data_IF_791739104179
#
_entry.id   IF_791739104179
#
_cell.length_a   1.000
_cell.length_b   1.000
_cell.length_c   1.000
_cell.angle_alpha   90.00
_cell.angle_beta   90.00
_cell.angle_gamma   90.00
#
_symmetry.space_group_name_H-M   'P 1'
#
loop_
_entity.id
_entity.type
_entity.pdbx_description
1 polymer ?
#
# COMPACT_ATOMS: atom_id res chain seq x y z
N UNK A 1 3.61 9.00 -15.53
CA UNK A 1 4.47 8.09 -16.30
C UNK A 1 4.79 7.15 -15.18
N UNK A 2 5.04 5.89 -15.54
CA UNK A 2 5.10 4.99 -14.37
C UNK A 2 6.33 5.08 -13.90
N UNK A 3 5.83 4.93 -12.32
CA UNK A 3 7.08 4.75 -11.24
C UNK A 3 6.70 3.85 -10.09
N UNK A 4 7.61 3.11 -9.77
CA UNK A 4 7.49 1.95 -9.16
C UNK A 4 7.24 2.81 -7.76
N UNK A 5 6.17 1.95 -6.95
CA UNK A 5 5.94 2.66 -5.24
C UNK A 5 6.74 2.16 -4.06
N UNK A 6 8.22 3.02 -3.90
CA UNK A 6 9.08 2.55 -3.17
C UNK A 6 8.65 3.22 -1.66
N UNK A 7 7.73 4.24 -1.58
CA UNK A 7 7.50 5.47 -0.86
C UNK A 7 6.96 4.74 0.38
N UNK A 8 5.97 3.72 0.41
CA UNK A 8 5.60 2.96 1.10
C UNK A 8 6.63 2.25 2.17
N UNK A 9 7.79 2.19 1.73
CA UNK A 9 8.93 1.79 2.99
C UNK A 9 9.39 2.91 3.69
N UNK A 10 9.03 4.28 3.20
CA UNK A 10 9.73 5.10 4.46
C UNK A 10 8.21 5.87 5.25
N UNK A 11 8.61 6.06 6.46
CA UNK A 11 7.38 6.22 7.32
C UNK A 11 7.25 7.93 7.13
N UNK A 12 5.99 8.23 7.15
CA UNK A 12 5.73 9.61 6.91
C UNK A 12 5.12 9.98 8.06
N UNK A 13 5.86 11.35 8.36
CA UNK A 13 5.09 12.29 9.66
C UNK A 13 3.24 12.37 9.51
N UNK A 14 2.94 12.26 8.81
CA UNK A 14 1.36 12.56 8.29
C UNK A 14 0.45 10.83 8.29
N UNK A 15 1.49 10.06 8.23
CA UNK A 15 0.60 8.85 8.74
C UNK A 15 -0.68 8.72 10.14
N UNK A 16 -1.76 8.20 9.17
CA UNK A 16 -3.08 7.88 10.58
C UNK A 16 -2.39 6.88 11.51
N UNK A 17 -1.20 6.08 11.52
CA UNK A 17 -0.86 5.07 12.60
C UNK A 17 -0.19 6.07 13.73
N UNK A 18 0.30 7.18 13.08
CA UNK A 18 1.00 8.01 14.24
C UNK A 18 0.40 8.43 15.46
N UNK A 19 -1.02 8.91 15.00
CA UNK A 19 -2.21 9.67 15.56
C UNK A 19 -2.91 8.86 16.03
N UNK A 20 -3.09 7.71 16.04
CA UNK A 20 -3.57 6.25 16.56
C UNK A 20 -3.26 6.17 17.62
N UNK A 21 -4.72 6.03 18.76
CA UNK A 21 -4.52 5.57 20.14
C UNK A 21 -3.29 4.31 20.20
N UNK A 22 -2.43 4.18 20.90
CA UNK A 22 -1.46 3.24 21.21
C UNK A 22 -2.34 1.62 21.60
N UNK A 23 -3.61 1.56 21.71
CA UNK A 23 -4.53 0.06 22.14
C UNK A 23 -4.81 0.00 20.99
N UNK A 24 -5.26 0.54 19.80
CA UNK A 24 -5.46 0.27 18.26
C UNK A 24 -4.49 0.07 17.76
N UNK A 25 -3.61 0.77 17.67
CA UNK A 25 -2.12 0.29 16.96
C UNK A 25 -1.71 -0.92 17.43
N UNK A 26 -1.42 -1.23 18.67
CA UNK A 26 -1.21 -2.59 19.17
C UNK A 26 -1.88 -3.60 18.37
N UNK A 27 -3.29 -3.34 18.68
CA UNK A 27 -4.46 -4.38 18.18
C UNK A 27 -4.42 -4.57 16.33
N UNK A 28 -4.20 -3.46 15.68
CA UNK A 28 -3.74 -3.51 14.21
C UNK A 28 -2.68 -4.16 13.99
N UNK A 29 -1.04 -4.35 14.61
CA UNK A 29 0.00 -4.68 14.80
C UNK A 29 -0.21 -6.42 15.30
N UNK A 30 -1.15 -6.93 15.69
CA UNK A 30 -1.43 -8.03 15.95
C UNK A 30 -2.86 -9.00 15.22
N UNK A 31 -2.90 -8.02 13.82
CA UNK A 31 -3.87 -8.62 13.17
C UNK A 31 -3.47 -9.07 11.82
N UNK A 32 -4.32 -9.51 10.76
CA UNK A 32 -4.02 -9.95 9.76
C UNK A 32 -2.78 -9.00 9.11
N UNK A 33 -2.98 -7.56 9.07
CA UNK A 33 -2.85 -6.17 8.31
C UNK A 33 -1.23 -6.20 8.07
N UNK A 34 0.02 -6.29 9.03
CA UNK A 34 1.23 -6.69 9.07
C UNK A 34 1.84 -7.83 8.37
N UNK A 35 1.06 -8.94 8.43
CA UNK A 35 1.36 -10.42 7.39
C UNK A 35 0.92 -10.01 6.31
N UNK A 36 0.22 -9.35 5.89
CA UNK A 36 -0.43 -8.93 4.32
C UNK A 36 0.64 -7.51 4.06
N UNK A 37 0.79 -7.29 4.66
CA UNK A 37 1.74 -5.67 4.49
C UNK A 37 2.96 -6.70 3.98
N UNK A 38 3.38 -7.19 4.91
CA UNK A 38 4.36 -7.60 4.63
C UNK A 38 5.17 -8.95 3.65
N UNK A 39 3.90 -9.93 3.25
CA UNK A 39 4.13 -10.89 2.55
C UNK A 39 3.26 -11.08 0.78
N UNK A 40 2.17 -10.06 1.18
CA UNK A 40 1.48 -9.80 -0.18
C UNK A 40 1.97 -8.36 -0.61
N UNK A 41 1.71 -7.28 0.14
CA UNK A 41 1.86 -5.76 -0.28
C UNK A 41 3.35 -5.48 -1.28
N UNK A 42 4.05 -5.77 -0.45
CA UNK A 42 5.25 -5.18 -0.55
C UNK A 42 5.91 -6.58 -1.41
N UNK A 43 5.11 -7.34 -1.93
CA UNK A 43 5.45 -8.99 -3.21
C UNK A 43 4.87 -8.12 -4.32
N UNK A 44 4.30 -7.08 -4.86
CA UNK A 44 3.39 -6.55 -5.66
C UNK A 44 4.11 -6.20 -7.12
N UNK A 45 4.54 -7.09 -7.68
CA UNK A 45 5.71 -6.65 -8.83
C UNK A 45 4.52 -5.64 -9.78
N UNK A 46 4.46 -3.90 -10.04
CA UNK A 46 3.95 -3.15 -10.65
C UNK A 46 4.04 -2.93 -12.15
N UNK A 47 5.14 -3.53 -12.62
CA UNK A 47 5.88 -3.27 -14.04
C UNK A 47 4.98 -3.85 -14.98
N UNK A 48 3.90 -5.01 -14.40
CA UNK A 48 3.37 -5.62 -15.74
C UNK A 48 1.97 -4.80 -16.15
N UNK A 49 1.59 -3.45 -14.89
CA UNK A 49 0.77 -3.05 -15.01
C UNK A 49 0.92 -1.43 -15.46
N UNK A 50 2.38 -1.00 -16.37
CA UNK A 50 2.86 0.26 -16.33
C UNK A 50 1.54 0.69 -17.59
N UNK A 51 1.11 0.08 -18.23
CA UNK A 51 0.58 0.59 -19.37
C UNK A 51 -0.86 0.79 -18.57
N UNK A 52 -1.66 0.79 -17.34
CA UNK A 52 -2.34 1.88 -16.85
C UNK A 52 -2.06 3.11 -16.35
N UNK A 53 -0.88 3.40 -16.17
CA UNK A 53 -0.27 4.88 -15.66
C UNK A 53 -0.47 5.66 -16.39
N UNK A 54 -1.28 6.71 -16.69
CA UNK A 54 -1.70 7.88 -17.58
C UNK A 54 -0.36 8.91 -17.66
N UNK A 55 -0.10 9.75 -18.48
CA UNK A 55 0.09 10.60 -19.03
C UNK A 55 0.01 11.94 -17.94
N UNK A 56 -0.98 12.34 -18.28
CA UNK A 56 -1.75 13.43 -18.13
C UNK A 56 -2.90 13.78 -16.65
N UNK A 57 -2.54 14.38 -15.76
CA UNK A 57 -3.30 14.49 -14.28
C UNK A 57 -2.51 13.13 -13.81
N UNK A 58 -2.71 13.47 -12.25
CA UNK A 58 -2.46 12.74 -10.78
C UNK A 58 -1.75 11.36 -11.45
N UNK A 59 -0.63 11.47 -12.26
CA UNK A 59 -0.17 10.39 -13.03
C UNK A 59 0.54 9.38 -12.18
N UNK A 60 0.12 9.00 -10.94
CA UNK A 60 1.75 8.08 -10.02
C UNK A 60 0.14 7.44 -8.55
N UNK A 61 -0.75 7.38 -8.92
CA UNK A 61 -1.53 6.59 -7.94
C UNK A 61 -1.10 5.46 -7.89
N UNK A 62 -0.75 4.43 -7.07
CA UNK A 62 0.48 3.13 -7.32
C UNK A 62 -0.90 2.06 -7.47
N UNK A 63 -0.75 1.04 -8.56
CA UNK A 63 -1.26 -0.10 -8.76
C UNK A 63 -1.56 -1.17 -7.91
N UNK A 64 -0.55 -0.71 -6.88
CA UNK A 64 -0.16 -2.21 -6.18
C UNK A 64 -1.21 -1.89 -4.65
N UNK A 65 -1.93 -0.93 -4.73
CA UNK A 65 -2.39 -0.28 -3.91
C UNK A 65 -4.32 -1.02 -4.36
N UNK A 66 -4.44 -0.94 -5.67
CA UNK A 66 -5.37 -0.89 -6.05
C UNK A 66 -5.42 -2.83 -6.10
N UNK A 67 -4.66 -3.50 -6.38
CA UNK A 67 -4.42 -4.86 -6.84
C UNK A 67 -4.63 -5.30 -4.86
N UNK A 68 -3.76 -4.56 -3.88
CA UNK A 68 -4.09 -5.26 -2.58
C UNK A 68 -5.59 -5.09 -2.41
N UNK A 69 -6.38 -3.82 -2.64
CA UNK A 69 -7.33 -3.93 -2.14
C UNK A 69 -8.56 -4.97 -2.95
N UNK A 70 -8.25 -5.42 -4.01
CA UNK A 70 -8.97 -6.81 -4.44
C UNK A 70 -8.63 -8.07 -4.03
N UNK A 71 -7.25 -8.30 -3.57
CA UNK A 71 -6.70 -9.27 -2.84
C UNK A 71 -7.92 -9.35 -1.82
N UNK A 72 -7.70 -8.09 -0.55
CA UNK A 72 -8.22 -8.12 0.48
C UNK A 72 -9.76 -8.51 0.32
N UNK A 73 -10.57 -7.85 -0.75
CA UNK A 73 -11.89 -8.07 -0.84
C UNK A 73 -12.37 -9.77 -0.97
N UNK A 74 -11.44 -10.72 -1.27
CA UNK A 74 -11.23 -12.43 -1.92
C UNK A 74 -10.68 -12.93 -0.66
N UNK A 75 -10.35 -11.61 0.30
CA UNK A 75 -9.82 -12.69 1.80
C UNK A 75 -11.31 -13.09 2.68
#
# INVERSE_FOLDING_TARGET
MFRANDNHAQQSLFESIQWMNPRIREKLYKSWAPIFYEQVFCKIDEEPFASLYGTTGKPNFPVNIMLSLEYIKHM
#
